data_IF_031495898330
#
_entry.id   IF_031495898330
#
_cell.length_a   1.000
_cell.length_b   1.000
_cell.length_c   1.000
_cell.angle_alpha   90.00
_cell.angle_beta   90.00
_cell.angle_gamma   90.00
#
_symmetry.space_group_name_H-M   'P 1'
#
loop_
_entity.id
_entity.type
_entity.pdbx_description
1 polymer ?
#
# COMPACT_ATOMS: atom_id res chain seq x y z
N UNK A 1 -15.79 19.99 -8.25
CA UNK A 1 -14.97 21.42 -7.65
C UNK A 1 -13.23 21.42 -8.33
N UNK A 2 -12.79 22.50 -8.84
CA UNK A 2 -11.35 22.56 -9.43
C UNK A 2 -10.50 21.80 -8.74
N UNK A 3 -9.48 21.40 -9.31
CA UNK A 3 -8.46 20.68 -8.76
C UNK A 3 -7.38 21.81 -8.46
N UNK A 4 -6.90 22.79 -9.20
CA UNK A 4 -6.34 23.78 -8.59
C UNK A 4 -7.17 24.91 -7.07
N UNK A 5 -8.12 24.84 -6.96
CA UNK A 5 -8.86 25.19 -5.75
C UNK A 5 -8.67 23.81 -4.59
N UNK A 6 -8.74 22.58 -4.77
CA UNK A 6 -8.86 21.78 -4.09
C UNK A 6 -7.15 21.56 -3.61
N UNK A 7 -5.84 21.61 -4.66
CA UNK A 7 -4.73 21.51 -4.38
C UNK A 7 -4.22 22.13 -5.29
N UNK A 8 -3.74 23.72 -4.61
CA UNK A 8 -3.26 24.78 -5.06
C UNK A 8 -1.76 24.43 -5.59
N UNK A 9 -0.90 24.54 -6.43
CA UNK A 9 0.00 24.11 -6.89
C UNK A 9 1.13 24.67 -5.94
N UNK A 10 2.21 23.54 -5.41
CA UNK A 10 3.33 23.71 -4.76
C UNK A 10 2.67 23.45 -3.37
N UNK A 11 1.58 23.39 -3.10
CA UNK A 11 0.82 22.71 -1.69
C UNK A 11 0.72 21.23 -1.55
N UNK A 12 1.29 20.74 -0.52
CA UNK A 12 0.66 18.94 -0.85
C UNK A 12 0.21 18.94 0.57
N UNK A 13 -0.06 19.46 2.16
CA UNK A 13 0.05 19.29 3.34
C UNK A 13 -2.02 19.47 2.91
N UNK A 14 -2.47 18.39 2.55
CA UNK A 14 -3.76 18.03 2.65
C UNK A 14 -4.54 17.03 3.84
N UNK A 15 -5.51 17.41 3.94
CA UNK A 15 -6.56 16.73 5.24
C UNK A 15 -6.98 15.04 4.62
N UNK A 16 -7.19 14.30 5.11
CA UNK A 16 -8.00 13.33 4.60
C UNK A 16 -9.43 13.66 3.90
N UNK A 17 -9.70 14.56 4.23
CA UNK A 17 -11.19 14.75 3.58
C UNK A 17 -10.94 15.93 2.62
N UNK A 18 -9.90 16.12 2.01
CA UNK A 18 -9.42 16.78 0.73
C UNK A 18 -9.09 15.82 -0.37
N UNK A 19 -8.18 14.80 0.54
CA UNK A 19 -7.73 13.59 -0.05
C UNK A 19 -8.70 12.48 -0.65
N UNK A 20 -9.45 11.96 0.13
CA UNK A 20 -11.44 11.10 -0.48
C UNK A 20 -11.81 12.12 -1.81
N UNK A 21 -12.20 13.61 -1.05
CA UNK A 21 -12.53 14.31 -2.16
C UNK A 21 -12.17 14.29 -3.90
N UNK A 22 -11.10 14.76 -3.81
CA UNK A 22 -10.14 14.96 -4.74
C UNK A 22 -10.52 13.18 -5.65
N UNK A 23 -9.88 12.16 -4.62
CA UNK A 23 -10.16 10.82 -5.48
C UNK A 23 -11.30 10.44 -6.00
N UNK A 24 -12.46 10.83 -4.91
CA UNK A 24 -14.10 10.37 -5.38
C UNK A 24 -14.28 11.48 -6.53
N UNK A 25 -14.48 12.50 -6.45
CA UNK A 25 -14.80 13.30 -7.39
C UNK A 25 -14.26 13.85 -8.47
N UNK A 26 -12.59 13.22 -8.79
CA UNK A 26 -11.51 13.77 -10.36
C UNK A 26 -10.82 12.36 -10.67
N UNK A 27 -10.24 12.02 -9.74
CA UNK A 27 -9.26 10.72 -9.89
C UNK A 27 -10.08 9.57 -10.63
N UNK A 28 -10.91 9.25 -9.98
CA UNK A 28 -11.67 8.13 -10.33
C UNK A 28 -12.52 8.41 -11.71
N UNK A 29 -12.81 9.58 -11.94
CA UNK A 29 -13.84 10.77 -13.36
C UNK A 29 -12.74 10.55 -14.86
N UNK A 30 -11.35 10.32 -14.14
CA UNK A 30 -10.32 10.34 -15.11
C UNK A 30 -10.17 9.18 -16.22
N UNK A 31 -10.13 7.89 -14.79
CA UNK A 31 -9.45 6.52 -15.21
C UNK A 31 -11.01 5.56 -15.05
N UNK A 32 -11.66 5.84 -16.12
CA UNK A 32 -13.06 5.30 -16.34
C UNK A 32 -13.29 4.57 -17.97
N UNK A 33 -11.79 4.35 -18.85
CA UNK A 33 -12.11 4.03 -20.10
C UNK A 33 -10.67 2.90 -19.89
N UNK A 34 -10.51 2.38 -20.81
CA UNK A 34 -9.06 1.38 -20.91
C UNK A 34 -7.88 2.16 -21.54
N UNK A 35 -8.31 2.89 -22.01
CA UNK A 35 -6.93 4.08 -22.46
C UNK A 35 -6.30 4.50 -21.25
N UNK A 36 -7.15 4.80 -20.83
CA UNK A 36 -6.63 6.04 -19.46
C UNK A 36 -6.32 4.98 -18.60
N UNK A 37 -6.55 3.88 -18.25
CA UNK A 37 -6.08 2.97 -17.25
C UNK A 37 -4.77 2.21 -17.60
N UNK A 38 -4.26 2.03 -18.93
CA UNK A 38 -3.41 1.50 -19.83
C UNK A 38 -2.47 2.76 -19.73
N UNK A 39 -2.59 4.00 -19.89
CA UNK A 39 -1.72 4.94 -20.03
C UNK A 39 -1.42 5.19 -18.09
N UNK A 40 -2.37 5.29 -17.33
CA UNK A 40 -2.18 5.55 -15.56
C UNK A 40 -1.38 3.98 -15.51
N UNK A 41 -1.89 2.87 -15.93
CA UNK A 41 -0.48 2.15 -14.91
C UNK A 41 0.49 1.77 -15.53
N UNK A 42 0.77 2.05 -17.17
CA UNK A 42 2.54 2.13 -17.65
C UNK A 42 2.92 3.77 -17.13
N UNK A 43 2.44 4.38 -16.64
CA UNK A 43 2.98 5.54 -16.41
C UNK A 43 3.47 5.78 -14.62
N UNK A 44 2.87 5.00 -14.15
CA UNK A 44 3.18 4.03 -12.50
C UNK A 44 4.56 3.37 -12.64
N UNK A 45 4.54 2.32 -13.59
CA UNK A 45 5.47 1.51 -13.61
C UNK A 45 6.60 2.02 -13.74
N UNK A 46 6.78 3.26 -15.15
CA UNK A 46 7.67 3.73 -15.37
C UNK A 46 8.40 4.77 -14.23
N UNK A 47 7.52 5.70 -14.00
CA UNK A 47 8.08 6.26 -12.51
C UNK A 47 8.76 5.32 -11.71
N UNK A 48 7.93 4.49 -11.08
CA UNK A 48 8.69 3.83 -10.09
C UNK A 48 10.29 2.80 -10.32
N UNK A 49 9.84 2.65 -11.51
CA UNK A 49 11.60 1.78 -12.57
C UNK A 49 12.45 2.85 -12.57
N UNK A 50 12.08 3.95 -12.40
CA UNK A 50 12.83 5.41 -12.89
C UNK A 50 13.29 6.00 -11.62
N UNK A 51 12.72 5.74 -10.46
CA UNK A 51 12.73 6.30 -8.49
C UNK A 51 13.78 4.80 -8.44
N UNK A 52 14.04 3.67 -9.31
CA UNK A 52 15.20 2.70 -8.92
C UNK A 52 14.61 1.57 -8.28
N UNK A 53 12.85 1.68 -8.36
CA UNK A 53 12.51 0.52 -7.73
C UNK A 53 13.16 -1.06 -8.09
N UNK A 54 13.18 -1.87 -7.24
CA UNK A 54 13.34 -3.50 -7.92
C UNK A 54 12.12 -4.45 -7.38
N UNK A 55 11.54 -4.35 -6.91
CA UNK A 55 10.41 -4.91 -6.56
C UNK A 55 9.16 -4.25 -6.31
N UNK A 56 7.75 -4.22 -7.04
CA UNK A 56 6.87 -3.25 -7.10
C UNK A 56 5.53 -4.08 -6.61
N UNK A 57 4.90 -3.67 -5.58
CA UNK A 57 3.50 -4.20 -5.13
C UNK A 57 2.05 -3.06 -5.39
N UNK A 58 1.62 -3.20 -6.96
CA UNK A 58 0.99 -2.25 -7.00
C UNK A 58 -0.43 -2.93 -6.34
N UNK A 59 -1.29 -1.86 -5.87
CA UNK A 59 -2.57 -1.85 -5.16
C UNK A 59 -3.34 -1.40 -6.02
N UNK A 60 -4.74 -1.65 -6.40
CA UNK A 60 -5.76 -1.11 -6.52
C UNK A 60 -7.18 -1.58 -6.45
N UNK A 61 -7.97 -0.54 -6.48
CA UNK A 61 -9.63 -1.34 -5.80
C UNK A 61 -10.47 -1.38 -7.79
N UNK A 62 -10.85 -2.64 -8.02
CA UNK A 62 -11.52 -3.03 -8.98
C UNK A 62 -12.69 -1.94 -9.02
N UNK A 63 -12.75 -1.60 -10.24
CA UNK A 63 -13.79 -0.09 -10.40
C UNK A 63 -14.45 -0.66 -11.97
N UNK A 64 -15.74 -0.60 -11.70
CA UNK A 64 -16.49 -0.23 -13.15
C UNK A 64 -16.97 1.04 -13.56
N UNK A 65 -17.13 1.08 -15.23
CA UNK A 65 -17.51 2.17 -15.60
C UNK A 65 -18.46 1.83 -16.79
N UNK A 66 -19.97 1.27 -16.54
CA UNK A 66 -20.90 0.36 -17.74
C UNK A 66 -20.96 1.07 -19.07
N UNK A 67 -21.14 2.73 -18.82
CA UNK A 67 -21.43 3.13 -20.10
C UNK A 67 -19.99 3.16 -20.57
N UNK A 68 -18.25 3.14 -20.24
CA UNK A 68 -17.65 2.71 -21.08
C UNK A 68 -16.94 1.60 -21.54
N UNK A 69 -17.76 0.81 -21.26
CA UNK A 69 -17.85 -0.87 -21.10
C UNK A 69 -16.49 -1.04 -20.20
N UNK A 70 -16.94 -1.26 -19.27
CA UNK A 70 -15.53 -1.70 -18.26
C UNK A 70 -15.96 -2.34 -16.65
N UNK A 71 -16.17 -3.31 -16.94
CA UNK A 71 -16.31 -4.12 -15.93
C UNK A 71 -15.06 -4.46 -14.70
N UNK A 72 -15.41 -4.81 -13.48
CA UNK A 72 -14.39 -4.91 -12.38
C UNK A 72 -12.99 -6.06 -12.78
N UNK A 73 -13.79 -6.93 -13.38
CA UNK A 73 -13.20 -7.84 -14.62
C UNK A 73 -12.24 -6.89 -15.32
N UNK A 74 -12.85 -6.47 -16.50
CA UNK A 74 -12.33 -5.99 -17.32
C UNK A 74 -10.98 -4.99 -16.73
N UNK A 75 -11.27 -4.19 -15.76
CA UNK A 75 -10.56 -3.30 -15.15
C UNK A 75 -8.62 -4.17 -14.93
N UNK A 76 -9.29 -5.31 -14.00
CA UNK A 76 -8.32 -6.05 -13.62
C UNK A 76 -7.33 -6.86 -14.51
N UNK A 77 -8.09 -7.23 -15.23
CA UNK A 77 -7.54 -7.70 -16.62
C UNK A 77 -6.79 -6.66 -17.29
N UNK A 78 -7.09 -5.54 -17.52
CA UNK A 78 -6.72 -4.35 -18.23
C UNK A 78 -5.04 -3.61 -17.50
N UNK A 79 -5.37 -4.02 -16.44
CA UNK A 79 -3.69 -3.11 -15.55
C UNK A 79 -2.94 -4.58 -15.66
N UNK A 80 -3.97 -6.61 -15.45
CA UNK A 80 -2.67 -6.91 -15.36
C UNK A 80 -2.01 -7.31 -16.94
N UNK A 81 -2.62 -7.08 -17.92
CA UNK A 81 -1.98 -6.77 -19.39
C UNK A 81 -1.23 -5.72 -19.34
N UNK A 82 -1.31 -4.38 -18.65
CA UNK A 82 -0.44 -3.32 -18.95
C UNK A 82 1.10 -3.92 -18.47
N UNK A 83 0.86 -4.48 -17.15
CA UNK A 83 1.90 -4.81 -16.52
C UNK A 83 3.12 -6.05 -17.17
N UNK A 84 1.85 -6.90 -18.18
CA UNK A 84 2.53 -7.76 -18.78
C UNK A 84 2.94 -7.20 -19.87
N UNK A 85 2.43 -6.44 -20.81
CA UNK A 85 3.01 -5.83 -21.68
C UNK A 85 4.41 -5.08 -21.36
N UNK A 86 4.56 -4.14 -20.11
CA UNK A 86 5.55 -3.79 -19.61
C UNK A 86 6.81 -4.29 -19.87
N UNK A 87 7.24 -5.22 -18.88
CA UNK A 87 7.73 -6.41 -18.89
C UNK A 87 9.60 -5.58 -18.39
N UNK A 88 9.84 -4.89 -17.36
CA UNK A 88 10.95 -5.09 -17.01
C UNK A 88 12.02 -6.15 -16.64
N UNK A 89 13.08 -6.02 -17.22
CA UNK A 89 14.44 -6.92 -16.78
C UNK A 89 14.55 -6.35 -15.62
N UNK A 90 14.43 -4.93 -14.84
CA UNK A 90 14.89 -4.56 -13.42
C UNK A 90 14.01 -4.96 -11.93
N UNK A 91 12.84 -4.41 -12.69
CA UNK A 91 11.33 -4.54 -11.62
C UNK A 91 10.75 -5.13 -12.01
N UNK A 92 10.21 -6.41 -10.77
CA UNK A 92 9.47 -7.37 -10.71
C UNK A 92 7.95 -6.66 -10.06
N UNK A 93 6.66 -6.82 -10.90
CA UNK A 93 5.56 -6.23 -10.55
C UNK A 93 4.16 -7.14 -10.38
N UNK A 94 3.82 -6.84 -8.88
CA UNK A 94 3.16 -7.93 -8.40
C UNK A 94 1.56 -7.00 -8.08
N UNK A 95 0.06 -7.67 -8.46
CA UNK A 95 -0.83 -6.61 -8.05
C UNK A 95 -1.83 -7.22 -6.65
N UNK A 96 -1.93 -6.37 -5.54
CA UNK A 96 -3.01 -6.49 -4.67
C UNK A 96 -4.35 -5.72 -5.10
N UNK A 97 -5.07 -6.78 -4.90
CA UNK A 97 -6.79 -6.15 -5.34
C UNK A 97 -7.34 -5.32 -3.94
N UNK A 98 -7.76 -4.38 -4.11
CA UNK A 98 -8.37 -3.49 -2.95
C UNK A 98 -9.75 -3.86 -2.47
N UNK A 99 -9.88 -4.27 -1.56
CA UNK A 99 -11.59 -3.89 -0.87
C UNK A 99 -11.63 -2.69 0.24
N UNK A 100 -12.24 -1.65 -0.63
CA UNK A 100 -12.87 -0.26 -0.07
C UNK A 100 -14.02 -0.65 1.06
N UNK A 101 -13.34 -0.28 2.46
CA UNK A 101 -13.90 -0.39 3.87
C UNK A 101 -15.49 0.07 3.46
N UNK A 102 -15.75 0.89 2.87
CA UNK A 102 -16.95 2.12 1.97
C UNK A 102 -17.68 1.14 1.58
N UNK A 103 -17.64 0.09 1.07
CA UNK A 103 -18.32 -1.11 0.45
C UNK A 103 -19.13 -1.68 1.01
N UNK A 104 -20.40 -2.71 0.44
CA UNK A 104 -20.96 -4.04 1.25
C UNK A 104 -20.16 -5.17 0.87
N UNK A 105 -20.34 -6.11 1.91
CA UNK A 105 -19.40 -7.27 1.50
C UNK A 105 -19.72 -8.07 0.58
N UNK A 106 -20.86 -7.93 -0.26
CA UNK A 106 -20.50 -8.52 -1.35
C UNK A 106 -19.18 -7.78 -2.44
N UNK A 107 -19.15 -6.88 -2.52
CA UNK A 107 -17.88 -5.96 -3.38
C UNK A 107 -16.78 -6.99 -2.67
N UNK A 108 -16.50 -6.44 -1.27
CA UNK A 108 -15.84 -7.14 -1.25
C UNK A 108 -15.44 -8.95 -1.41
N UNK A 109 -16.25 -9.71 -2.00
CA UNK A 109 -16.38 -11.13 -1.80
C UNK A 109 -15.88 -11.20 -3.65
N UNK A 110 -16.56 -10.25 -4.47
CA UNK A 110 -16.43 -10.00 -5.85
C UNK A 110 -14.80 -9.67 -6.12
N UNK A 111 -14.37 -8.84 -5.27
CA UNK A 111 -13.07 -8.38 -5.05
C UNK A 111 -11.62 -9.82 -4.93
N UNK A 112 -12.47 -10.61 -3.85
CA UNK A 112 -11.76 -11.78 -3.65
C UNK A 112 -11.90 -12.72 -4.50
N UNK A 113 -13.07 -12.79 -5.14
CA UNK A 113 -13.14 -14.00 -6.43
C UNK A 113 -12.02 -13.49 -7.60
N UNK A 114 -12.11 -11.90 -7.73
CA UNK A 114 -11.44 -11.68 -9.01
C UNK A 114 -9.85 -12.23 -8.58
N UNK A 115 -9.15 -11.83 -7.13
CA UNK A 115 -7.75 -11.44 -6.94
C UNK A 115 -7.79 -13.52 -7.11
N UNK A 116 -8.53 -14.29 -6.75
CA UNK A 116 -7.92 -15.73 -6.85
C UNK A 116 -8.50 -16.16 -8.10
N UNK A 117 -8.35 -15.41 -8.85
CA UNK A 117 -9.06 -15.65 -10.64
C UNK A 117 -7.64 -15.47 -10.93
N UNK A 118 -7.41 -14.11 -10.51
CA UNK A 118 -6.48 -13.99 -11.37
C UNK A 118 -4.26 -14.61 -10.61
N UNK A 119 -4.82 -15.07 -9.44
CA UNK A 119 -3.28 -15.63 -8.85
C UNK A 119 -2.04 -15.93 -9.98
N UNK A 120 -2.38 -16.80 -10.55
CA UNK A 120 -1.31 -17.08 -11.88
C UNK A 120 -1.12 -16.37 -12.73
N UNK A 121 -1.76 -15.20 -12.62
CA UNK A 121 -1.24 -13.84 -13.25
C UNK A 121 -0.66 -12.56 -12.84
N UNK A 122 0.08 -12.90 -11.32
CA UNK A 122 0.81 -12.09 -10.99
C UNK A 122 -0.09 -11.13 -9.79
N UNK A 123 -1.65 -11.71 -9.04
CA UNK A 123 -2.51 -11.04 -8.12
C UNK A 123 -1.46 -12.08 -7.07
N UNK A 124 -0.93 -11.45 -5.87
CA UNK A 124 -0.36 -12.10 -4.70
C UNK A 124 -1.08 -11.58 -3.62
N UNK A 125 -2.11 -10.64 -3.57
CA UNK A 125 -2.83 -10.44 -2.07
C UNK A 125 -4.05 -9.47 -2.57
N UNK A 126 -4.92 -9.24 -1.36
CA UNK A 126 -5.88 -8.77 -1.10
C UNK A 126 -5.23 -7.43 0.13
N UNK A 127 -6.02 -6.37 -0.09
CA UNK A 127 -6.09 -5.50 0.96
C UNK A 127 -7.56 -4.87 1.02
N UNK A 128 -7.35 -4.32 3.03
CA UNK A 128 -8.66 -3.03 3.27
C UNK A 128 -7.96 -1.70 3.43
N UNK A 129 -8.37 -0.93 2.70
CA UNK A 129 -8.28 0.30 2.44
C UNK A 129 -9.74 1.48 2.25
N UNK A 130 -9.68 2.66 1.94
CA UNK A 130 -10.69 3.43 2.06
C UNK A 130 -10.82 4.38 3.10
N UNK A 131 -11.92 5.31 2.99
CA UNK A 131 -11.98 5.92 4.51
C UNK A 131 -12.09 5.25 5.53
N UNK A 132 -10.99 5.60 6.84
CA UNK A 132 -10.83 4.90 7.82
C UNK A 132 -12.45 5.17 8.79
N UNK A 133 -12.74 6.46 8.48
CA UNK A 133 -13.99 6.88 9.32
C UNK A 133 -15.25 6.58 8.83
N UNK A 134 -15.38 5.45 8.79
CA UNK A 134 -16.52 4.99 7.62
C UNK A 134 -16.34 3.36 7.52
N UNK A 135 -17.44 2.75 7.22
CA UNK A 135 -17.28 1.19 6.64
C UNK A 135 -17.43 0.38 8.53
N UNK A 136 -17.80 -0.87 8.22
CA UNK A 136 -17.63 -1.85 9.38
C UNK A 136 -17.17 -2.74 9.32
N UNK A 137 -15.83 -3.28 9.76
CA UNK A 137 -14.65 -4.55 9.42
C UNK A 137 -15.11 -5.37 9.23
N UNK A 138 -16.20 -5.96 10.35
CA UNK A 138 -16.38 -7.01 11.15
C UNK A 138 -17.28 -7.93 9.68
N UNK A 139 -18.14 -6.97 8.46
CA UNK A 139 -18.62 -7.33 7.20
C UNK A 139 -18.02 -8.34 6.48
N UNK A 140 -16.17 -8.04 6.46
CA UNK A 140 -15.57 -8.52 5.38
C UNK A 140 -14.71 -9.88 6.15
N UNK A 141 -15.15 -10.76 7.23
CA UNK A 141 -15.07 -11.62 8.11
C UNK A 141 -15.22 -12.81 6.90
N UNK A 142 -16.03 -12.74 5.91
CA UNK A 142 -16.20 -14.32 5.16
C UNK A 142 -15.10 -13.63 4.12
N UNK A 143 -15.46 -12.73 3.06
CA UNK A 143 -13.75 -12.49 2.02
C UNK A 143 -12.58 -12.87 2.61
N UNK A 144 -12.26 -11.92 3.56
CA UNK A 144 -10.69 -12.61 4.04
C UNK A 144 -10.40 -13.79 4.50
N UNK A 145 -11.48 -14.39 4.88
CA UNK A 145 -11.38 -16.14 5.21
C UNK A 145 -11.25 -16.87 3.77
N UNK A 146 -12.38 -16.53 3.07
CA UNK A 146 -11.68 -16.57 1.78
C UNK A 146 -10.70 -16.71 1.07
N UNK A 147 -10.30 -15.50 0.92
CA UNK A 147 -9.02 -15.18 0.79
C UNK A 147 -7.51 -15.83 1.31
N UNK A 148 -7.65 -15.89 2.43
CA UNK A 148 -6.82 -16.89 3.49
C UNK A 148 -6.73 -18.26 2.57
N UNK A 149 -7.93 -18.69 2.74
CA UNK A 149 -7.96 -20.68 2.53
C UNK A 149 -7.28 -20.47 0.86
N UNK A 150 -7.73 -19.54 -0.21
CA UNK A 150 -6.64 -19.41 -1.67
C UNK A 150 -5.41 -19.43 -1.37
N UNK A 151 -4.69 -18.99 -0.26
CA UNK A 151 -3.08 -18.46 -0.38
C UNK A 151 -2.93 -17.29 -0.42
N UNK A 152 -4.39 -16.56 -0.37
CA UNK A 152 -3.53 -15.21 -0.79
C UNK A 152 -3.32 -14.63 0.30
N UNK A 153 -2.34 -13.46 0.36
CA UNK A 153 -1.81 -12.51 1.37
C UNK A 153 -2.96 -11.21 1.56
N UNK A 154 -2.57 -11.18 3.06
CA UNK A 154 -3.64 -10.01 3.07
C UNK A 154 -2.80 -9.17 3.81
N UNK A 155 -2.36 -7.32 3.14
CA UNK A 155 -2.21 -5.92 4.02
C UNK A 155 -3.70 -5.78 4.84
N UNK A 156 -3.76 -4.59 5.69
CA UNK A 156 -4.77 -4.14 6.15
C UNK A 156 -4.53 -2.71 6.61
N UNK A 157 -5.10 -1.70 6.17
CA UNK A 157 -4.86 0.14 6.79
C UNK A 157 -5.53 -0.27 7.91
N UNK A 158 -4.55 0.32 9.19
CA UNK A 158 -4.71 -0.15 10.38
C UNK A 158 -4.96 0.88 11.29
N UNK A 159 -5.07 1.53 12.11
CA UNK A 159 -5.23 2.75 12.92
C UNK A 159 -4.79 4.02 12.31
N UNK A 160 -5.23 4.03 11.04
CA UNK A 160 -4.68 5.53 10.32
C UNK A 160 -5.18 6.66 10.77
N UNK A 161 -6.43 6.27 11.83
CA UNK A 161 -7.09 7.28 12.29
C UNK A 161 -7.87 7.57 14.20
N UNK A 162 -7.79 8.44 14.49
CA UNK A 162 -8.83 8.04 15.88
C UNK A 162 -9.67 7.59 15.97
N UNK A 163 -10.63 7.45 15.03
CA UNK A 163 -12.03 6.80 14.70
C UNK A 163 -11.62 4.96 13.90
N UNK A 164 -10.92 4.97 13.81
CA UNK A 164 -10.40 3.46 13.16
C UNK A 164 -9.12 2.66 14.19
N UNK A 165 -8.87 3.12 16.08
CA UNK A 165 -8.52 2.69 16.66
C UNK A 165 -8.88 2.24 17.53
N UNK A 166 -10.08 1.81 17.29
CA UNK A 166 -11.20 1.20 18.83
C UNK A 166 -10.54 -0.10 19.09
N UNK A 167 -10.73 -0.37 20.41
CA UNK A 167 -10.52 -2.08 20.86
C UNK A 167 -11.10 -2.88 19.87
N UNK A 168 -12.37 -2.51 19.40
CA UNK A 168 -12.97 -4.02 18.74
C UNK A 168 -12.64 -3.90 17.48
N UNK A 169 -12.19 -2.66 16.37
CA UNK A 169 -11.87 -2.49 15.30
C UNK A 169 -10.55 -3.14 15.19
N UNK A 170 -9.67 -2.98 15.97
CA UNK A 170 -7.93 -3.13 16.28
C UNK A 170 -7.88 -4.76 16.64
N UNK A 171 -8.81 -5.79 17.28
CA UNK A 171 -8.57 -6.82 17.45
C UNK A 171 -9.76 -7.65 16.29
N UNK A 172 -10.71 -6.65 15.67
CA UNK A 172 -11.25 -7.70 14.61
C UNK A 172 -10.50 -7.57 12.98
N UNK A 173 -9.82 -6.77 13.00
CA UNK A 173 -8.67 -6.48 11.72
C UNK A 173 -7.54 -7.69 12.10
N UNK A 174 -7.03 -7.69 13.51
CA UNK A 174 -6.07 -9.06 13.75
C UNK A 174 -6.16 -9.87 13.80
N UNK A 175 -8.09 -10.22 13.99
CA UNK A 175 -8.30 -11.77 13.67
C UNK A 175 -8.44 -12.27 12.39
N UNK A 176 -8.35 -11.20 11.30
CA UNK A 176 -7.61 -12.18 9.97
C UNK A 176 -6.73 -12.23 9.47
N UNK A 177 -5.90 -12.53 10.30
CA UNK A 177 -4.19 -12.73 10.76
C UNK A 177 -3.51 -12.09 9.50
N UNK A 178 -3.51 -10.45 9.20
CA UNK A 178 -2.93 -10.07 8.09
C UNK A 178 -1.49 -10.25 8.08
N UNK A 179 -0.83 -10.66 6.90
CA UNK A 179 0.47 -10.51 6.70
C UNK A 179 1.44 -9.27 6.70
N UNK A 180 0.56 -8.17 6.40
CA UNK A 180 1.33 -6.62 7.02
C UNK A 180 -0.11 -6.10 7.26
N UNK A 181 0.26 -4.80 7.72
CA UNK A 181 -0.42 -3.89 8.23
C UNK A 181 0.06 -2.20 7.83
N UNK A 182 -0.78 -1.65 6.99
CA UNK A 182 -0.04 -0.17 7.07
C UNK A 182 -0.67 0.80 8.20
N UNK A 183 0.22 1.85 7.61
CA UNK A 183 -0.10 3.15 8.38
C UNK A 183 0.59 3.27 9.95
N UNK A 184 -0.45 2.47 10.71
CA UNK A 184 -0.33 2.09 11.91
C UNK A 184 0.12 3.27 13.10
N UNK A 185 -0.87 4.10 12.85
CA UNK A 185 -0.52 5.38 13.70
C UNK A 185 -1.02 5.64 15.45
N UNK A 186 -2.27 5.25 15.48
CA UNK A 186 -2.93 5.06 16.43
C UNK A 186 -3.00 4.01 16.74
N UNK A 187 -2.01 3.88 17.11
CA UNK A 187 -2.14 2.27 18.05
C UNK A 187 -1.96 1.92 19.30
N UNK A 188 -2.10 1.61 20.52
CA UNK A 188 -2.35 1.60 21.61
C UNK A 188 -0.73 1.01 22.01
N UNK A 189 -0.68 0.47 22.97
CA UNK A 189 0.12 -0.34 23.54
C UNK A 189 0.38 -1.37 23.74
N UNK A 190 -0.86 -2.28 24.59
CA UNK A 190 -0.94 -3.45 23.95
C UNK A 190 -1.42 -4.09 22.89
N UNK A 191 -2.02 -3.23 21.62
CA UNK A 191 -1.68 -3.73 20.48
C UNK A 191 -0.23 -3.80 19.67
N UNK A 192 0.72 -2.85 20.34
CA UNK A 192 1.80 -2.77 19.65
C UNK A 192 2.26 -4.03 19.84
N UNK A 193 2.24 -4.51 21.44
CA UNK A 193 2.68 -5.34 21.56
C UNK A 193 2.61 -7.35 20.94
N UNK A 194 1.28 -6.73 20.49
CA UNK A 194 0.41 -7.81 19.75
C UNK A 194 1.27 -8.10 18.09
N UNK A 195 1.30 -6.91 17.61
CA UNK A 195 1.55 -6.97 16.22
C UNK A 195 3.47 -7.49 16.39
N UNK A 196 4.13 -6.59 17.55
CA UNK A 196 5.68 -6.85 17.49
C UNK A 196 5.53 -8.60 17.36
N UNK A 197 4.91 -9.64 18.72
CA UNK A 197 4.92 -10.54 18.83
C UNK A 197 4.39 -11.69 17.71
N UNK A 198 3.90 -11.20 17.07
CA UNK A 198 3.30 -11.30 15.81
C UNK A 198 4.31 -11.40 14.44
N UNK A 199 5.29 -10.44 14.77
CA UNK A 199 6.18 -10.11 13.72
C UNK A 199 5.87 -9.46 12.50
N UNK A 200 4.11 -8.88 12.16
CA UNK A 200 3.72 -8.85 11.10
C UNK A 200 4.86 -7.23 10.64
N UNK A 201 4.45 -7.52 9.04
CA UNK A 201 5.58 -6.29 8.35
C UNK A 201 4.18 -5.03 8.25
N UNK A 202 5.37 -3.81 8.66
CA UNK A 202 4.78 -2.65 8.64
C UNK A 202 4.92 -1.46 7.38
N UNK A 203 4.25 -1.55 6.48
CA UNK A 203 3.86 -0.50 5.66
C UNK A 203 3.63 0.93 5.96
N UNK A 204 4.96 1.31 5.86
CA UNK A 204 5.07 2.85 6.75
C UNK A 204 5.33 4.07 5.39
N UNK A 205 4.26 5.01 5.72
CA UNK A 205 4.12 5.97 4.51
C UNK A 205 4.34 7.76 5.17
N UNK A 206 5.49 7.89 5.34
CA UNK A 206 5.50 8.93 6.07
C UNK A 206 5.39 10.69 5.16
N UNK A 207 5.64 10.88 4.24
CA UNK A 207 4.85 11.88 3.44
C UNK A 207 3.43 11.68 3.79
N UNK A 208 3.02 10.78 3.39
CA UNK A 208 1.15 10.46 3.22
C UNK A 208 1.10 10.94 5.09
N UNK A 209 1.58 10.35 5.90
CA UNK A 209 1.14 10.64 7.22
C UNK A 209 1.39 12.00 7.30
N UNK A 210 2.18 13.00 7.49
CA UNK A 210 2.63 14.27 7.66
C UNK A 210 1.58 15.22 6.97
N UNK A 211 1.65 15.01 5.38
CA UNK A 211 1.14 15.67 5.00
C UNK A 211 -0.14 15.52 4.76
N UNK A 212 -0.86 14.47 4.54
CA UNK A 212 -1.72 14.23 5.26
C UNK A 212 -3.33 14.68 6.73
N UNK A 213 -1.96 15.40 7.48
CA UNK A 213 -2.11 15.31 8.93
C UNK A 213 -2.49 14.32 9.46
N UNK A 214 -2.12 13.16 9.38
CA UNK A 214 -2.24 12.09 10.31
C UNK A 214 -1.84 12.42 11.97
N UNK A 215 -0.86 12.67 11.65
CA UNK A 215 0.33 12.68 12.66
C UNK A 215 0.44 14.52 13.27
N UNK A 216 1.00 14.42 14.15
CA UNK A 216 1.81 16.28 14.54
C UNK A 216 2.75 15.91 15.13
N UNK A 217 3.78 17.10 14.66
CA UNK A 217 4.86 16.96 14.54
C UNK A 217 5.59 17.04 13.86
N UNK A 218 4.82 16.38 12.63
CA UNK A 218 6.41 16.32 11.32
C UNK A 218 6.44 15.03 11.34
N UNK A 219 8.03 14.97 10.77
CA UNK A 219 8.52 13.95 9.87
C UNK A 219 9.32 13.50 11.54
N UNK A 220 10.23 14.58 12.50
CA UNK A 220 10.42 13.99 13.23
C UNK A 220 9.46 13.07 14.24
N UNK A 221 8.33 13.35 14.50
CA UNK A 221 7.78 12.86 15.50
C UNK A 221 6.90 11.99 14.40
N UNK A 222 7.38 10.95 13.84
CA UNK A 222 6.46 9.76 13.15
C UNK A 222 7.00 8.58 13.69
N UNK A 223 6.15 7.75 13.65
CA UNK A 223 5.99 6.43 14.64
C UNK A 223 7.17 5.67 14.08
N UNK A 224 7.17 5.83 12.34
CA UNK A 224 8.22 5.24 12.30
C UNK A 224 10.06 4.91 13.13
N UNK A 225 10.44 6.28 13.92
CA UNK A 225 11.06 5.80 14.89
C UNK A 225 11.18 5.00 16.06
N UNK A 226 9.32 4.99 16.59
CA UNK A 226 9.66 3.47 17.01
C UNK A 226 9.49 2.03 16.61
N UNK A 227 9.00 1.77 15.15
CA UNK A 227 8.66 1.02 14.76
C UNK A 227 9.82 0.03 13.99
N UNK A 228 11.00 1.24 13.86
CA UNK A 228 12.43 0.87 12.84
C UNK A 228 13.58 0.21 14.10
N UNK A 229 12.98 0.56 15.57
CA UNK A 229 14.09 -0.30 16.85
C UNK A 229 13.23 -1.33 17.20
N UNK A 230 12.11 -2.01 16.54
CA UNK A 230 10.96 -3.20 17.01
C UNK A 230 11.29 -4.70 15.57
N UNK A 231 11.53 -5.28 16.27
CA UNK A 231 11.47 -6.83 15.16
C UNK A 231 10.68 -6.70 14.19
N UNK A 232 9.98 -5.61 13.79
CA UNK A 232 8.52 -5.98 12.97
C UNK A 232 9.43 -5.29 11.24
N UNK A 233 9.09 -6.55 10.51
CA UNK A 233 9.59 -5.56 9.28
C UNK A 233 9.01 -4.61 8.91
N UNK A 234 9.87 -3.54 8.57
CA UNK A 234 9.26 -2.50 8.00
C UNK A 234 10.03 -2.30 6.41
N UNK A 235 8.50 -1.97 5.68
CA UNK A 235 8.65 -1.17 4.69
C UNK A 235 8.15 0.19 4.64
N UNK A 236 9.17 1.04 4.17
CA UNK A 236 8.69 2.26 3.56
C UNK A 236 8.38 2.32 2.37
N UNK A 237 6.82 3.06 1.75
CA UNK A 237 5.97 3.02 1.06
C UNK A 237 5.69 4.43 1.00
N UNK A 238 5.68 4.42 -0.52
CA UNK A 238 4.43 5.82 -1.15
C UNK A 238 3.46 6.35 -0.54
N UNK A 239 2.42 5.22 -0.52
CA UNK A 239 0.94 4.80 -0.30
C UNK A 239 0.50 5.97 -1.96
N UNK A 240 0.09 7.20 -2.00
CA UNK A 240 -0.34 8.18 -3.09
C UNK A 240 0.99 9.07 -3.56
N UNK A 241 1.96 8.35 -4.34
CA UNK A 241 2.83 9.26 -5.02
C UNK A 241 2.54 10.18 -5.47
N UNK A 242 1.27 10.48 -6.47
CA UNK A 242 0.40 11.37 -7.27
C UNK A 242 -0.13 12.27 -6.50
N UNK A 243 -0.42 12.22 -5.06
CA UNK A 243 -0.71 12.97 -4.58
C UNK A 243 0.15 13.60 -3.30
N UNK A 244 0.60 12.70 -2.78
CA UNK A 244 1.59 13.55 -1.61
C UNK A 244 2.79 13.75 -2.61
N UNK A 245 2.76 13.79 -3.77
CA UNK A 245 4.34 14.38 -4.16
C UNK A 245 6.06 13.69 -3.78
N UNK A 246 5.80 12.69 -3.67
CA UNK A 246 6.79 11.98 -2.52
C UNK A 246 7.07 10.44 -3.28
N UNK A 247 8.44 10.34 -4.04
CA UNK A 247 8.73 9.38 -4.20
C UNK A 247 9.54 8.21 -3.50
N UNK A 248 9.87 7.23 -3.48
CA UNK A 248 10.21 6.07 -2.62
C UNK A 248 11.32 6.50 -2.46
N UNK A 249 12.58 7.03 -3.32
CA UNK A 249 13.76 7.44 -2.85
C UNK A 249 13.91 8.29 -1.85
N UNK A 250 12.64 9.47 -1.97
CA UNK A 250 12.40 10.44 -1.81
C UNK A 250 12.19 10.22 0.43
N UNK A 251 11.06 9.18 0.41
CA UNK A 251 10.86 8.34 1.98
C UNK A 251 11.88 7.87 2.26
N UNK A 252 12.64 7.45 1.39
CA UNK A 252 14.52 6.89 2.33
C UNK A 252 14.93 7.84 2.87
N UNK A 253 15.14 9.11 2.07
CA UNK A 253 15.98 10.25 2.15
C UNK A 253 15.32 10.82 3.56
N UNK A 254 13.90 11.58 3.85
CA UNK A 254 13.27 11.69 5.21
C UNK A 254 13.32 10.80 6.07
N UNK A 255 13.39 9.00 5.73
CA UNK A 255 13.52 8.54 7.12
C UNK A 255 14.80 8.32 7.54
N UNK A 256 15.90 8.73 6.70
CA UNK A 256 17.20 9.02 6.55
C UNK A 256 17.53 10.17 7.40
N UNK A 257 17.23 11.01 7.36
CA UNK A 257 17.25 12.31 7.80
C UNK A 257 16.80 12.80 9.15
N UNK A 258 15.29 12.47 9.03
CA UNK A 258 14.57 12.58 10.05
C UNK A 258 14.56 11.43 11.27
N UNK A 259 15.60 10.20 11.32
CA UNK A 259 15.69 9.45 11.96
C UNK A 259 17.57 9.30 12.36
N UNK A 260 18.02 9.55 11.91
CA UNK A 260 19.38 9.97 11.94
C UNK A 260 19.91 8.30 11.57
N UNK A 261 19.54 7.53 10.18
CA UNK A 261 19.78 6.56 10.00
C UNK A 261 21.17 6.30 8.87
N UNK A 262 22.25 5.60 9.58
CA UNK A 262 23.24 5.58 8.23
C UNK A 262 22.51 4.52 7.39
N UNK A 263 23.80 4.35 6.48
CA UNK A 263 23.28 3.60 5.17
C UNK A 263 23.27 2.12 5.59
N UNK A 264 24.15 1.35 6.28
CA UNK A 264 23.97 0.05 7.09
C UNK A 264 22.88 0.09 7.59
N UNK A 265 21.87 0.82 8.22
CA UNK A 265 20.76 0.68 8.81
C UNK A 265 19.59 0.32 7.93
N UNK A 266 19.74 1.54 6.79
CA UNK A 266 19.12 1.48 5.66
C UNK A 266 18.39 0.09 4.67
N UNK A 267 19.90 -0.60 4.91
CA UNK A 267 20.42 -1.59 4.18
C UNK A 267 19.74 -2.81 4.95
N UNK A 268 19.69 -2.70 6.11
CA UNK A 268 19.34 -4.11 7.37
C UNK A 268 17.47 -4.02 7.45
N UNK A 269 16.77 -2.59 7.22
CA UNK A 269 15.77 -2.28 6.91
C UNK A 269 15.59 -2.54 5.71
N UNK A 270 15.64 -2.75 4.50
CA UNK A 270 15.17 -3.48 3.45
C UNK A 270 15.46 -4.93 3.10
N UNK A 271 16.62 -5.30 3.77
CA UNK A 271 16.71 -6.90 4.13
C UNK A 271 15.72 -7.48 4.73
N UNK A 272 15.67 -6.97 6.23
CA UNK A 272 14.26 -6.94 6.82
C UNK A 272 12.82 -7.47 5.75
N UNK A 273 12.88 -6.17 5.19
CA UNK A 273 11.94 -5.89 4.09
C UNK A 273 11.36 -7.12 3.36
N UNK A 274 12.13 -7.28 2.98
CA UNK A 274 12.29 -8.47 2.23
C UNK A 274 11.53 -9.83 2.38
N UNK A 275 11.52 -10.31 3.89
CA UNK A 275 10.78 -11.02 4.50
C UNK A 275 9.14 -10.94 4.44
N UNK A 276 9.07 -10.00 4.09
CA UNK A 276 7.43 -9.07 4.72
C UNK A 276 6.79 -8.86 3.19
N UNK A 277 7.35 -9.18 1.85
CA UNK A 277 7.24 -8.82 0.40
C UNK A 277 6.00 -10.65 0.26
N UNK A 278 4.79 -10.30 -0.71
CA UNK A 278 4.18 -11.31 -0.95
C UNK A 278 4.54 -12.21 -2.03
N UNK A 279 5.54 -12.14 -2.91
CA UNK A 279 6.15 -12.61 -3.87
C UNK A 279 6.81 -14.19 -2.89
N UNK A 280 7.64 -15.22 -3.76
CA UNK A 280 7.49 -16.18 -3.48
C UNK A 280 9.47 -16.29 -2.97
N UNK A 281 9.80 -17.50 -2.73
CA UNK A 281 11.13 -17.54 -2.26
C UNK A 281 12.32 -16.97 -2.89
N UNK A 282 12.18 -17.25 -4.73
CA UNK A 282 12.62 -16.87 -5.48
C UNK A 282 13.18 -15.72 -5.51
N UNK A 283 12.10 -14.59 -5.88
CA UNK A 283 12.03 -13.33 -5.79
C UNK A 283 12.61 -12.66 -4.23
N UNK A 284 12.19 -13.44 -3.11
CA UNK A 284 13.14 -12.98 -2.01
C UNK A 284 14.44 -13.11 -2.59
N UNK A 285 15.08 -14.41 -2.98
CA UNK A 285 16.22 -14.59 -2.96
C UNK A 285 16.97 -13.63 -3.88
N UNK A 286 16.37 -13.21 -4.56
CA UNK A 286 16.97 -12.29 -5.99
C UNK A 286 17.20 -10.89 -5.36
N UNK A 287 16.36 -10.46 -4.58
CA UNK A 287 16.34 -9.21 -3.60
C UNK A 287 17.20 -8.90 -3.13
N UNK A 288 17.65 -10.12 -2.35
CA UNK A 288 18.22 -10.21 -1.22
C UNK A 288 20.27 -10.27 -2.14
N UNK A 289 20.15 -10.92 -2.82
CA UNK A 289 21.30 -11.33 -3.78
C UNK A 289 22.14 -9.21 -4.16
N UNK A 290 20.46 -8.26 -4.77
CA UNK A 290 20.78 -7.40 -5.00
C UNK A 290 20.97 -6.36 -4.01
N UNK A 291 20.32 -6.68 -3.22
CA UNK A 291 20.90 -5.80 -1.26
C UNK A 291 22.17 -6.28 -1.21
N UNK A 292 23.13 -7.10 -1.09
CA UNK A 292 24.26 -8.16 -0.58
C UNK A 292 25.42 -7.54 -1.74
N UNK A 293 25.30 -7.20 -3.18
CA UNK A 293 25.48 -7.04 -4.18
C UNK A 293 26.14 -5.20 -4.21
N UNK A 294 24.54 -4.24 -3.91
CA UNK A 294 24.96 -3.44 -3.69
C UNK A 294 25.41 -2.75 -2.27
N UNK A 295 25.62 -3.24 -1.17
CA UNK A 295 26.28 -3.19 0.01
C UNK A 295 27.69 -3.21 -0.02
N UNK A 296 28.37 -4.71 -0.72
CA UNK A 296 29.50 -4.77 -0.84
C UNK A 296 30.08 -3.65 -1.65
N UNK A 297 29.43 -2.95 -2.35
CA UNK A 297 29.98 -1.89 -3.48
C UNK A 297 29.71 -0.60 -2.84
N UNK A 298 29.41 -0.32 -1.62
CA UNK A 298 28.83 1.27 -1.23
C UNK A 298 29.05 1.23 0.26
N UNK A 299 29.75 0.15 0.98
CA UNK A 299 30.39 -0.24 2.27
C UNK A 299 31.51 -0.28 2.75
#
# INVERSE_FOLDING_TARGET
MDPYIAMPQGKVDFTLDTFFQVFTNMIHQLCTDSESLRYSTRSVLQDFERDGIRYLELRTTPRESLDQGISKEKYISTVLDTIDEYRSEQMSTYLIISVDRTKPASDALEAIDLAIKYQGRGVVGVELGGNPTRGDVRIFRLAFNKAKAHGLKLTLHFAESVFSSSPDELNTLLSYEPDRLGHVIHVPDDIKDEITRRKIGLELCLSCNVHGKLIQGGFPDHHFGYWIHQECPVLLSTDDVGFFCSPLSNEYLIAAESFDLDRGMVIDMCKKGISAIFAGPEEKKRLYNLLSEFEAQNM
#
